data_IF_944155796263
#
_entry.id   IF_944155796263
#
_cell.length_a   1.000
_cell.length_b   1.000
_cell.length_c   1.000
_cell.angle_alpha   90.00
_cell.angle_beta   90.00
_cell.angle_gamma   90.00
#
_symmetry.space_group_name_H-M   'P 1'
#
loop_
_entity.id
_entity.type
_entity.pdbx_description
1 polymer ?
#
# COMPACT_ATOMS: atom_id res chain seq x y z
N UNK A 1 12.71 3.22 -1.95
CA UNK A 1 11.51 4.10 -1.84
C UNK A 1 10.43 2.87 -2.58
N UNK A 2 9.49 3.18 -2.02
CA UNK A 2 8.25 2.26 -2.30
C UNK A 2 6.90 3.92 -2.55
N UNK A 3 7.34 3.73 -3.90
CA UNK A 3 6.20 4.83 -4.03
C UNK A 3 4.61 4.79 -4.85
N UNK A 4 5.08 3.19 -5.85
CA UNK A 4 4.20 3.04 -6.68
C UNK A 4 2.58 2.88 -5.89
N UNK A 5 1.54 3.56 -6.59
CA UNK A 5 0.05 3.16 -6.06
C UNK A 5 -0.69 3.35 -6.96
N UNK A 6 -2.04 3.13 -6.84
CA UNK A 6 -3.26 3.06 -7.69
C UNK A 6 -4.23 3.44 -6.59
N UNK A 7 -5.35 3.99 -7.44
CA UNK A 7 -6.85 4.47 -6.22
C UNK A 7 -7.46 3.94 -7.40
N UNK A 8 -8.97 3.88 -6.83
CA UNK A 8 -10.31 3.08 -7.66
C UNK A 8 -11.28 3.80 -6.41
N UNK A 9 -12.48 4.12 -6.98
CA UNK A 9 -13.22 5.38 -6.81
C UNK A 9 -14.82 4.30 -6.65
N UNK A 10 -15.43 4.06 -5.59
CA UNK A 10 -16.22 2.53 -5.70
C UNK A 10 -17.11 2.80 -4.35
N UNK A 11 -18.56 2.24 -4.36
CA UNK A 11 -18.90 2.15 -3.03
C UNK A 11 -18.85 1.36 -3.09
N UNK A 12 -18.59 0.34 -1.54
CA UNK A 12 -18.49 -0.95 -1.12
C UNK A 12 -19.25 -2.46 -1.89
N UNK A 13 -20.74 -1.61 -1.85
CA UNK A 13 -21.87 -2.09 -2.67
C UNK A 13 -21.54 -2.72 -4.19
N UNK A 14 -21.16 -1.41 -4.91
CA UNK A 14 -20.60 -1.40 -6.69
C UNK A 14 -19.22 -1.50 -6.82
N UNK A 15 -18.19 -1.48 -6.08
CA UNK A 15 -17.14 -2.27 -6.94
C UNK A 15 -16.89 -3.33 -6.74
N UNK A 16 -16.89 -4.18 -8.08
CA UNK A 16 -15.98 -5.29 -8.24
C UNK A 16 -15.28 -5.78 -7.30
N UNK A 17 -15.11 -7.11 -7.11
CA UNK A 17 -13.83 -7.66 -5.90
C UNK A 17 -12.10 -7.40 -6.73
N UNK A 18 -12.48 -7.89 -7.87
CA UNK A 18 -11.27 -7.35 -8.07
C UNK A 18 -10.87 -6.36 -8.56
N UNK A 19 -11.65 -4.99 -8.74
CA UNK A 19 -10.34 -3.44 -8.12
C UNK A 19 -9.80 -4.00 -7.29
N UNK A 20 -11.10 -4.27 -5.97
CA UNK A 20 -10.61 -3.78 -4.68
C UNK A 20 -9.15 -4.25 -4.73
N UNK A 21 -8.71 -5.80 -4.98
CA UNK A 21 -7.64 -6.85 -4.89
C UNK A 21 -6.63 -6.19 -5.87
N UNK A 22 -6.97 -5.48 -6.94
CA UNK A 22 -6.15 -4.61 -7.82
C UNK A 22 -5.43 -3.51 -7.32
N UNK A 23 -6.15 -2.91 -6.54
CA UNK A 23 -5.69 -1.95 -5.71
C UNK A 23 -4.63 -2.68 -4.30
N UNK A 24 -5.42 -3.27 -3.03
CA UNK A 24 -3.92 -3.94 -2.63
C UNK A 24 -3.10 -4.50 -2.74
N UNK A 25 -3.14 -4.91 -3.47
CA UNK A 25 -2.16 -5.79 -4.34
C UNK A 25 -0.48 -5.17 -4.90
N UNK A 26 -0.84 -3.69 -5.85
CA UNK A 26 -0.32 -2.69 -6.52
C UNK A 26 0.44 -1.98 -4.97
N UNK A 27 -0.56 -1.49 -4.33
CA UNK A 27 -0.02 -0.65 -2.89
C UNK A 27 0.90 -1.25 -1.81
N UNK A 28 -0.01 -2.48 -1.39
CA UNK A 28 0.46 -3.06 0.28
C UNK A 28 1.02 -4.04 -0.54
N UNK A 29 0.75 -4.93 -1.06
CA UNK A 29 1.70 -5.74 -1.62
C UNK A 29 3.14 -5.63 -2.40
N UNK A 30 2.75 -4.49 -3.21
CA UNK A 30 3.96 -4.53 -3.96
C UNK A 30 5.10 -3.90 -2.66
N UNK A 31 4.62 -3.33 -1.65
CA UNK A 31 5.24 -2.35 -0.74
C UNK A 31 6.00 -3.30 -0.18
N UNK A 32 5.13 -4.72 0.54
CA UNK A 32 6.04 -5.91 1.03
C UNK A 32 6.92 -6.55 0.26
N UNK A 33 6.75 -6.93 -1.30
CA UNK A 33 7.46 -7.39 -1.87
C UNK A 33 8.48 -6.85 -2.48
N UNK A 34 8.63 -5.50 -2.72
CA UNK A 34 9.82 -4.84 -2.79
C UNK A 34 10.80 -4.80 -1.67
N UNK A 35 10.14 -4.49 -0.27
CA UNK A 35 10.87 -4.29 0.70
C UNK A 35 11.15 -5.60 1.52
N UNK A 36 10.78 -7.13 0.71
CA UNK A 36 11.28 -7.75 1.09
C UNK A 36 12.52 -8.53 0.00
N UNK A 37 12.55 -7.94 -0.89
CA UNK A 37 13.77 -8.33 -1.85
C UNK A 37 14.78 -7.57 -1.44
N UNK A 38 14.74 -6.38 -0.95
CA UNK A 38 15.75 -5.18 -1.07
C UNK A 38 16.66 -5.72 0.86
N UNK A 39 15.35 -5.99 1.32
CA UNK A 39 15.84 -6.22 3.06
C UNK A 39 17.09 -6.85 3.71
N UNK A 40 17.25 -8.31 2.43
CA UNK A 40 18.38 -8.95 3.36
C UNK A 40 19.96 -8.33 2.68
N UNK A 41 20.10 -7.59 1.22
CA UNK A 41 21.25 -6.96 0.92
C UNK A 41 21.42 -6.03 1.91
N UNK A 42 20.38 -4.56 2.57
CA UNK A 42 20.34 -4.11 3.52
C UNK A 42 20.91 -4.48 4.98
N UNK A 43 20.33 -5.55 5.29
CA UNK A 43 20.83 -6.31 6.39
C UNK A 43 22.03 -6.53 6.53
N UNK A 44 22.63 -7.29 5.31
CA UNK A 44 24.57 -7.52 4.98
C UNK A 44 25.10 -6.54 4.73
N UNK A 45 24.82 -5.61 4.11
CA UNK A 45 25.73 -4.55 4.48
C UNK A 45 25.45 -3.08 5.60
N UNK A 46 24.91 -3.83 7.08
CA UNK A 46 24.81 -2.74 7.33
C UNK A 46 23.82 -1.48 7.91
N UNK A 47 23.77 -1.17 6.64
CA UNK A 47 23.18 -0.12 6.50
C UNK A 47 22.58 0.02 4.86
N UNK A 48 20.66 0.57 5.15
CA UNK A 48 19.83 1.03 4.15
C UNK A 48 18.83 1.45 4.34
N UNK A 49 18.40 2.34 3.62
CA UNK A 49 16.54 3.00 4.52
C UNK A 49 15.56 2.84 3.23
N UNK A 50 14.39 2.25 3.78
CA UNK A 50 13.29 2.05 2.64
C UNK A 50 12.32 2.90 3.42
N UNK A 51 11.65 4.09 2.23
CA UNK A 51 10.61 5.13 2.61
C UNK A 51 9.34 4.63 1.85
N UNK A 52 8.28 4.45 2.53
CA UNK A 52 6.78 3.87 2.33
C UNK A 52 5.94 4.72 2.34
N UNK A 53 5.19 5.17 0.98
CA UNK A 53 4.29 6.02 0.64
C UNK A 53 2.98 5.41 1.20
N UNK A 54 2.33 6.00 2.69
CA UNK A 54 1.13 5.79 2.89
C UNK A 54 0.45 7.44 2.53
N UNK A 55 -0.55 7.39 3.39
CA UNK A 55 -1.87 8.42 3.18
C UNK A 55 -2.51 9.21 4.04
N UNK A 56 -3.29 10.40 3.59
CA UNK A 56 -3.81 11.05 5.18
C UNK A 56 -5.25 10.10 4.71
N UNK A 57 -5.90 9.35 3.68
CA UNK A 57 -6.89 8.91 3.30
C UNK A 57 -6.68 7.33 4.34
N UNK A 58 -5.99 6.90 5.02
CA UNK A 58 -5.09 5.83 5.78
C UNK A 58 -6.28 6.22 7.87
N UNK A 59 -6.28 7.31 7.90
CA UNK A 59 -6.54 7.75 8.61
C UNK A 59 -7.99 8.30 8.60
N UNK A 60 -8.32 9.28 7.62
CA UNK A 60 -9.50 10.34 7.45
C UNK A 60 -9.99 9.70 5.71
N UNK A 61 -10.80 8.55 5.71
CA UNK A 61 -10.91 8.42 4.76
C UNK A 61 -12.52 8.82 3.97
N UNK A 62 -12.18 9.44 2.63
CA UNK A 62 -13.09 10.10 1.41
C UNK A 62 -14.10 8.60 1.32
N UNK A 63 -15.60 9.49 1.08
CA UNK A 63 -16.68 8.86 0.04
C UNK A 63 -16.21 7.69 -1.02
N UNK A 64 -16.20 6.55 -1.44
CA UNK A 64 -15.76 5.53 -2.07
C UNK A 64 -14.69 5.06 -2.62
N UNK A 65 -13.68 6.01 -1.38
CA UNK A 65 -11.94 5.41 -1.54
C UNK A 65 -11.69 4.41 -0.62
N UNK A 66 -12.64 3.01 -0.20
CA UNK A 66 -12.49 2.16 0.71
C UNK A 66 -11.19 1.25 0.51
N UNK A 67 -10.81 0.83 -0.75
CA UNK A 67 -9.85 0.23 -1.39
C UNK A 67 -8.26 0.88 -0.85
N UNK A 68 -8.43 1.93 -1.51
CA UNK A 68 -7.42 2.65 -1.50
C UNK A 68 -7.05 3.41 -0.02
N UNK A 69 -7.94 3.56 1.14
CA UNK A 69 -7.42 4.05 1.99
C UNK A 69 -7.30 2.63 2.80
N UNK A 70 -7.97 1.59 2.70
CA UNK A 70 -7.33 0.21 3.42
C UNK A 70 -6.13 -0.19 3.13
N UNK A 71 -5.93 0.18 1.63
CA UNK A 71 -4.30 -0.17 1.45
C UNK A 71 -2.96 0.56 2.30
N UNK A 72 -3.26 1.84 2.27
CA UNK A 72 -2.69 2.65 2.78
C UNK A 72 -2.49 2.81 4.44
N UNK A 73 -3.38 2.38 4.34
CA UNK A 73 -3.77 1.81 6.49
C UNK A 73 -2.82 0.31 6.42
N UNK A 74 -3.07 -0.06 5.71
CA UNK A 74 -2.33 -1.27 5.85
C UNK A 74 -0.33 -1.28 5.85
N UNK A 75 -0.09 0.12 5.52
CA UNK A 75 0.87 0.21 4.49
C UNK A 75 1.38 0.90 6.03
N UNK A 76 0.61 1.79 7.04
CA UNK A 76 1.34 2.23 8.29
C UNK A 76 1.05 1.37 9.13
N UNK A 77 0.43 0.05 9.08
CA UNK A 77 0.61 -0.73 10.28
C UNK A 77 1.61 -1.70 9.94
N UNK A 78 2.42 -1.51 8.62
CA UNK A 78 3.73 -2.53 7.91
C UNK A 78 5.04 -1.68 8.36
N UNK A 79 4.75 -0.47 9.01
CA UNK A 79 6.21 0.30 9.43
C UNK A 79 6.09 0.64 10.52
#
# INVERSE_FOLDING_TARGET
MNNAGIAAVGNPWEMEPKVFDRVVQVNLYGTYHLTRTFCGAMREAGFGRIVNFASLAAFQNAPGMASYSAAKAGIIGYT
#
